data_IF_266839191889
#
_entry.id   IF_266839191889
#
_cell.length_a   1.000
_cell.length_b   1.000
_cell.length_c   1.000
_cell.angle_alpha   90.00
_cell.angle_beta   90.00
_cell.angle_gamma   90.00
#
_symmetry.space_group_name_H-M   'P 1'
#
loop_
_entity.id
_entity.type
_entity.pdbx_description
1 polymer ?
#
# COMPACT_ATOMS: atom_id res chain seq x y z
N UNK A 1 -3.42 -34.89 23.84
CA UNK A 1 -4.52 -33.62 22.57
C UNK A 1 -4.35 -33.81 21.24
N UNK A 2 -4.85 -34.12 20.54
CA UNK A 2 -5.14 -34.22 19.13
C UNK A 2 -4.72 -32.99 18.77
N UNK A 3 -3.68 -32.68 18.10
CA UNK A 3 -3.17 -31.51 17.16
C UNK A 3 -4.44 -31.02 16.30
N UNK A 4 -5.37 -29.49 16.52
CA UNK A 4 -6.57 -29.28 15.69
C UNK A 4 -5.92 -28.85 14.76
N UNK A 5 -7.04 -29.12 13.60
CA UNK A 5 -6.06 -29.02 12.37
C UNK A 5 -6.87 -28.04 11.49
N UNK A 6 -5.61 -27.22 10.89
CA UNK A 6 -5.47 -25.85 10.62
C UNK A 6 -6.41 -26.42 8.75
N UNK A 7 -6.83 -25.44 8.81
CA UNK A 7 -7.69 -25.44 7.49
C UNK A 7 -7.66 -23.91 6.85
N UNK A 8 -7.29 -23.93 5.44
CA UNK A 8 -7.48 -22.60 4.29
C UNK A 8 -8.88 -22.73 4.00
N UNK A 9 -9.28 -21.20 4.18
CA UNK A 9 -10.81 -20.88 3.09
C UNK A 9 -10.84 -20.09 2.67
N UNK A 10 -11.36 -19.52 1.84
CA UNK A 10 -11.48 -18.58 1.38
C UNK A 10 -12.00 -17.20 2.36
N UNK A 11 -11.22 -16.15 2.06
CA UNK A 11 -11.66 -15.20 3.44
C UNK A 11 -12.66 -13.99 3.11
N UNK A 12 -13.52 -14.16 4.03
CA UNK A 12 -14.61 -13.51 3.99
C UNK A 12 -14.93 -12.30 4.52
N UNK A 13 -15.70 -11.48 4.94
CA UNK A 13 -15.84 -9.97 5.87
C UNK A 13 -15.75 -10.84 7.23
N UNK A 14 -16.47 -12.08 7.46
CA UNK A 14 -16.58 -12.81 8.59
C UNK A 14 -15.20 -12.81 9.50
N UNK A 15 -14.13 -13.08 8.78
CA UNK A 15 -12.78 -13.20 9.04
C UNK A 15 -11.92 -12.15 9.74
N UNK A 16 -12.71 -10.84 9.44
CA UNK A 16 -11.99 -9.82 9.64
C UNK A 16 -12.01 -9.17 11.00
N UNK A 17 -12.34 -9.57 11.97
CA UNK A 17 -11.83 -9.02 13.26
C UNK A 17 -10.73 -10.06 13.74
N UNK A 18 -10.94 -10.99 13.17
CA UNK A 18 -9.52 -12.43 13.48
C UNK A 18 -8.20 -11.91 12.80
N UNK A 19 -8.46 -11.02 11.64
CA UNK A 19 -7.44 -10.54 10.79
C UNK A 19 -6.79 -9.39 11.82
N UNK A 20 -7.54 -8.67 11.96
CA UNK A 20 -7.03 -7.05 12.88
C UNK A 20 -6.48 -7.66 14.06
N UNK A 21 -6.94 -8.73 14.60
CA UNK A 21 -6.42 -9.38 15.81
C UNK A 21 -4.48 -9.73 15.59
N UNK A 22 -4.48 -10.40 14.56
CA UNK A 22 -3.17 -11.06 14.00
C UNK A 22 -2.23 -9.56 13.68
N UNK A 23 -2.76 -8.78 12.88
CA UNK A 23 -1.97 -7.31 12.68
C UNK A 23 -1.54 -6.70 13.72
N UNK A 24 -3.16 -6.88 14.97
CA UNK A 24 -2.26 -5.88 16.35
C UNK A 24 -0.95 -6.87 16.80
N UNK A 25 -0.87 -8.59 16.97
CA UNK A 25 -0.08 -9.02 16.93
C UNK A 25 1.11 -8.45 16.75
N UNK A 26 1.29 -8.88 14.71
CA UNK A 26 2.51 -8.54 14.34
C UNK A 26 2.97 -6.92 14.38
N UNK A 27 2.31 -6.02 15.20
CA UNK A 27 2.40 -5.05 15.27
C UNK A 27 2.11 -3.61 14.01
N UNK A 28 1.22 -4.20 13.38
CA UNK A 28 0.65 -3.18 12.48
C UNK A 28 -0.43 -2.79 13.01
N UNK A 29 -0.83 -1.40 12.93
CA UNK A 29 -2.09 -0.27 13.06
C UNK A 29 -3.34 -0.48 12.77
N UNK A 30 -3.28 -1.41 11.77
CA UNK A 30 -4.63 -2.04 10.97
C UNK A 30 -5.61 -1.97 11.49
N UNK A 31 -7.09 -0.87 11.03
CA UNK A 31 -8.26 -1.00 11.76
C UNK A 31 -9.24 -1.86 10.62
N UNK A 32 -10.41 -2.19 11.75
CA UNK A 32 -11.28 -3.02 10.38
C UNK A 32 -11.42 -2.56 9.36
N UNK A 33 -11.20 -0.99 8.70
CA UNK A 33 -11.72 -0.27 7.87
C UNK A 33 -10.86 -0.78 6.91
N UNK A 34 -9.24 -0.85 7.46
CA UNK A 34 -8.32 -0.83 6.51
C UNK A 34 -8.20 -2.05 5.77
N UNK A 35 -8.51 -3.50 6.08
CA UNK A 35 -8.35 -4.54 6.08
C UNK A 35 -9.97 -4.79 4.89
N UNK A 36 -11.01 -4.10 5.32
CA UNK A 36 -11.87 -4.30 4.53
C UNK A 36 -11.86 -3.36 3.29
N UNK A 37 -11.15 -2.49 2.98
CA UNK A 37 -10.85 -1.82 1.95
C UNK A 37 -9.75 -2.83 1.04
N UNK A 38 -8.96 -3.59 1.49
CA UNK A 38 -7.82 -4.27 1.13
C UNK A 38 -8.89 -5.75 0.58
N UNK A 39 -9.52 -5.99 1.18
CA UNK A 39 -10.85 -7.61 0.94
C UNK A 39 -11.40 -6.83 -0.08
N UNK A 40 -11.69 -5.53 -0.24
CA UNK A 40 -12.98 -5.40 -1.53
C UNK A 40 -12.56 -5.79 -2.84
N UNK A 41 -11.16 -5.54 -2.90
CA UNK A 41 -10.56 -5.98 -4.17
C UNK A 41 -9.43 -6.46 -4.17
N UNK A 42 -9.51 -7.85 -3.51
CA UNK A 42 -9.32 -8.83 -3.26
C UNK A 42 -9.56 -10.08 -3.00
N UNK A 43 -8.70 -11.40 -3.78
CA UNK A 43 -8.96 -12.97 -3.25
C UNK A 43 -8.25 -13.32 -2.05
N UNK A 44 -8.66 -13.05 -0.99
CA UNK A 44 -8.20 -13.23 0.32
C UNK A 44 -7.96 -14.79 0.42
N UNK A 45 -7.22 -15.51 1.46
CA UNK A 45 -7.11 -16.59 1.64
C UNK A 45 -6.99 -16.48 3.46
N UNK A 46 -8.03 -17.40 4.11
CA UNK A 46 -7.45 -17.70 5.55
C UNK A 46 -7.28 -18.99 5.81
N UNK A 47 -6.36 -18.85 7.27
CA UNK A 47 -6.00 -19.92 7.78
C UNK A 47 -7.01 -20.17 9.23
N UNK A 48 -7.73 -20.88 9.49
CA UNK A 48 -8.32 -21.28 10.26
C UNK A 48 -7.65 -22.55 11.28
N UNK A 49 -7.74 -22.19 12.83
CA UNK A 49 -7.57 -23.22 13.68
C UNK A 49 -8.95 -23.30 14.46
N UNK A 50 -9.82 -24.23 14.55
CA UNK A 50 -10.70 -24.23 14.83
C UNK A 50 -11.85 -22.80 14.12
N UNK A 51 -11.85 -21.85 14.87
CA UNK A 51 -12.96 -20.97 14.32
C UNK A 51 -12.07 -19.24 14.18
N UNK A 52 -10.60 -19.75 15.00
CA UNK A 52 -10.17 -18.65 15.23
C UNK A 52 -8.99 -18.44 13.86
N UNK A 53 -8.55 -17.25 13.31
CA UNK A 53 -8.05 -17.08 11.94
C UNK A 53 -6.46 -16.97 12.50
N UNK A 54 -5.36 -17.73 12.17
CA UNK A 54 -3.68 -17.98 12.39
C UNK A 54 -3.42 -17.47 11.42
N UNK A 55 -3.95 -17.20 10.55
CA UNK A 55 -2.65 -16.52 9.41
C UNK A 55 -3.82 -16.08 7.67
N UNK A 56 -3.08 -15.58 7.09
CA UNK A 56 -3.79 -14.51 6.63
C UNK A 56 -2.98 -14.58 4.71
N UNK A 57 -3.20 -14.58 3.57
CA UNK A 57 -3.27 -13.55 3.23
C UNK A 57 -3.87 -13.46 2.09
N UNK A 58 -3.55 -12.02 0.94
CA UNK A 58 -4.48 -11.74 -0.07
C UNK A 58 -3.64 -11.54 -1.82
N UNK A 59 -4.23 -11.85 -2.30
CA UNK A 59 -4.19 -11.28 -3.85
C UNK A 59 -5.22 -10.17 -4.35
N UNK A 60 -4.41 -8.93 -4.61
CA UNK A 60 -5.21 -7.63 -5.29
C UNK A 60 -5.11 -8.37 -6.21
N UNK A 61 -5.53 -8.35 -7.54
CA UNK A 61 -5.29 -8.30 -8.97
C UNK A 61 -5.63 -6.55 -8.94
N UNK A 62 -4.87 -6.18 -9.80
CA UNK A 62 -4.58 -4.43 -10.38
C UNK A 62 -5.49 -4.44 -11.69
N UNK A 63 -4.67 -5.40 -12.63
CA UNK A 63 -5.29 -5.22 -13.68
C UNK A 63 -4.84 -6.66 -14.36
N UNK A 64 -5.16 -7.02 -15.95
CA UNK A 64 -4.74 -8.64 -16.38
C UNK A 64 -3.42 -8.76 -16.10
N UNK A 65 -2.47 -7.98 -15.82
CA UNK A 65 -1.32 -8.62 -15.87
C UNK A 65 -0.60 -8.13 -14.48
N UNK A 66 -1.49 -7.54 -13.67
CA UNK A 66 -0.32 -7.50 -12.21
C UNK A 66 -1.48 -7.47 -11.31
N UNK A 67 -0.72 -7.83 -10.08
CA UNK A 67 -1.31 -8.25 -8.85
C UNK A 67 -0.43 -7.97 -7.85
N UNK A 68 -0.85 -7.49 -6.64
CA UNK A 68 -0.34 -7.40 -5.50
C UNK A 68 -0.60 -8.44 -4.51
N UNK A 69 0.54 -9.33 -3.53
CA UNK A 69 0.65 -9.95 -2.60
C UNK A 69 0.90 -9.49 -1.18
N UNK A 70 -0.49 -8.96 -0.48
CA UNK A 70 -0.59 -8.29 0.75
C UNK A 70 -0.94 -9.16 1.92
N UNK A 71 -0.88 -8.16 3.13
CA UNK A 71 -1.53 -9.07 4.12
C UNK A 71 -1.05 -10.32 4.39
N UNK A 72 -0.13 -10.39 4.29
CA UNK A 72 0.42 -11.95 4.70
C UNK A 72 0.92 -11.61 6.56
N UNK A 73 -0.08 -12.69 6.73
CA UNK A 73 0.43 -12.93 8.31
C UNK A 73 0.11 -14.63 9.02
N UNK A 74 1.06 -14.40 9.72
CA UNK A 74 0.90 -16.03 10.66
C UNK A 74 1.22 -15.41 11.52
N UNK A 75 0.14 -16.72 12.60
CA UNK A 75 0.10 -16.38 13.93
C UNK A 75 1.77 -16.37 14.32
N UNK A 76 2.56 -15.98 15.46
CA UNK A 76 3.48 -16.55 15.88
C UNK A 76 3.61 -17.88 16.43
N UNK A 77 2.47 -18.43 17.23
CA UNK A 77 2.74 -19.72 18.03
C UNK A 77 3.02 -20.73 16.97
N UNK A 78 2.28 -20.33 15.40
CA UNK A 78 2.18 -21.06 14.23
C UNK A 78 3.00 -21.06 13.17
N UNK A 79 3.82 -20.28 13.85
CA UNK A 79 5.25 -20.18 13.00
C UNK A 79 6.37 -21.36 12.78
N UNK A 80 7.22 -21.69 11.40
CA UNK A 80 7.83 -22.67 11.96
C UNK A 80 7.02 -23.88 10.86
N UNK A 81 6.00 -24.21 11.08
CA UNK A 81 4.79 -25.02 10.33
C UNK A 81 5.02 -24.89 8.96
N UNK A 82 5.39 -24.20 7.85
CA UNK A 82 5.09 -24.30 7.02
C UNK A 82 4.02 -23.49 6.46
N UNK A 83 3.23 -23.05 7.57
CA UNK A 83 1.35 -22.27 7.22
C UNK A 83 1.79 -21.03 5.87
N UNK A 84 2.88 -20.17 6.38
CA UNK A 84 3.22 -18.80 4.98
C UNK A 84 3.76 -19.24 3.86
N UNK A 85 3.92 -20.38 4.26
CA UNK A 85 4.50 -21.15 2.28
C UNK A 85 3.03 -21.49 1.74
N UNK A 86 2.23 -22.45 2.59
CA UNK A 86 0.79 -22.76 1.68
C UNK A 86 0.19 -21.28 1.59
N UNK A 87 -0.14 -20.35 2.69
CA UNK A 87 -0.96 -19.28 2.53
C UNK A 87 -0.68 -18.54 1.35
N UNK A 88 0.44 -18.44 0.99
CA UNK A 88 1.47 -17.55 -0.52
C UNK A 88 0.92 -18.23 -1.28
N UNK A 89 1.11 -20.29 -1.22
CA UNK A 89 0.87 -20.79 -2.80
C UNK A 89 -0.48 -20.63 -2.77
N UNK A 90 -1.70 -20.37 -1.81
CA UNK A 90 -2.59 -20.05 -2.17
C UNK A 90 -2.67 -18.72 -2.63
N UNK A 91 -2.83 -17.97 -2.45
CA UNK A 91 -2.35 -16.51 -2.53
C UNK A 91 -1.75 -15.71 -4.08
N UNK A 92 -1.16 -17.03 -4.55
CA UNK A 92 -0.29 -17.11 -5.89
C UNK A 92 -1.23 -17.83 -6.71
N UNK A 93 -1.75 -18.61 -6.74
CA UNK A 93 -3.16 -19.20 -7.34
C UNK A 93 -4.34 -18.35 -7.50
N UNK A 94 -4.68 -17.49 -6.50
CA UNK A 94 -5.40 -16.84 -7.03
C UNK A 94 -5.16 -15.18 -7.94
N UNK A 95 -3.86 -15.12 -7.94
CA UNK A 95 -3.39 -14.49 -9.19
C UNK A 95 -3.81 -14.47 -10.52
N UNK A 96 -3.64 -15.99 -10.74
CA UNK A 96 -3.77 -16.39 -12.35
C UNK A 96 -3.31 -16.07 -13.33
N UNK A 97 -1.75 -16.41 -12.64
CA UNK A 97 -0.56 -16.00 -13.26
C UNK A 97 -0.38 -14.91 -13.92
N UNK A 98 -0.61 -14.12 -13.21
CA UNK A 98 -0.08 -12.23 -13.34
C UNK A 98 1.26 -11.96 -12.59
N UNK A 99 1.95 -11.37 -12.88
CA UNK A 99 3.17 -10.72 -12.40
C UNK A 99 2.70 -10.55 -10.63
N UNK A 100 3.39 -10.65 -10.27
CA UNK A 100 3.35 -10.37 -8.30
C UNK A 100 4.19 -9.30 -8.04
N UNK A 101 3.75 -8.20 -7.28
CA UNK A 101 4.14 -7.87 -6.53
C UNK A 101 4.04 -7.45 -4.94
N UNK A 102 4.98 -7.15 -4.10
CA UNK A 102 4.93 -6.95 -3.04
C UNK A 102 5.87 -6.52 -2.12
N UNK A 103 5.37 -5.41 -0.65
CA UNK A 103 6.31 -4.95 0.21
C UNK A 103 6.70 -6.27 0.95
N UNK A 104 7.72 -6.55 1.33
CA UNK A 104 8.39 -7.69 1.84
C UNK A 104 9.00 -7.33 3.71
N UNK A 105 8.29 -7.77 4.89
CA UNK A 105 8.83 -7.56 6.02
C UNK A 105 10.64 -8.17 6.19
N UNK A 106 11.45 -8.18 6.75
CA UNK A 106 12.34 -8.83 6.97
C UNK A 106 12.41 -10.33 7.26
N UNK A 107 11.14 -10.26 8.22
CA UNK A 107 11.10 -11.88 8.44
C UNK A 107 10.57 -12.58 7.19
N UNK A 108 9.98 -12.35 6.03
CA UNK A 108 9.05 -12.49 4.97
C UNK A 108 9.91 -13.09 3.87
N UNK A 109 10.88 -11.82 4.23
CA UNK A 109 12.22 -11.87 2.72
C UNK A 109 12.72 -13.22 2.24
N UNK A 110 13.12 -13.94 3.01
CA UNK A 110 13.12 -16.24 2.90
C UNK A 110 12.25 -16.20 2.48
N UNK A 111 10.95 -16.62 2.68
CA UNK A 111 10.16 -17.23 2.05
C UNK A 111 10.02 -16.32 0.75
N UNK A 112 9.51 -15.27 0.61
CA UNK A 112 9.37 -14.76 -0.71
C UNK A 112 10.69 -14.99 -1.99
N UNK A 113 11.77 -15.02 -1.45
CA UNK A 113 12.91 -15.17 -2.73
C UNK A 113 12.68 -16.50 -3.06
N UNK A 114 12.64 -17.56 -1.74
CA UNK A 114 12.24 -18.55 -2.19
C UNK A 114 11.13 -19.41 -3.27
N UNK A 115 9.84 -18.27 -3.51
CA UNK A 115 8.98 -18.43 -4.20
C UNK A 115 9.07 -17.21 -5.53
N UNK A 116 10.36 -17.14 -5.68
CA UNK A 116 10.53 -16.68 -6.80
C UNK A 116 10.55 -15.22 -7.25
N UNK A 117 10.90 -14.55 -6.15
CA UNK A 117 10.58 -12.77 -6.07
C UNK A 117 11.82 -12.44 -6.28
N UNK A 118 11.67 -11.20 -6.58
CA UNK A 118 13.49 -10.25 -6.61
C UNK A 118 13.34 -9.10 -6.32
N UNK A 119 14.06 -8.62 -5.66
CA UNK A 119 14.29 -7.44 -4.80
C UNK A 119 14.50 -6.30 -5.57
N UNK A 120 13.86 -5.01 -5.91
CA UNK A 120 13.55 -4.30 -6.88
C UNK A 120 13.77 -2.23 -5.95
N UNK A 121 13.67 -2.26 -4.83
CA UNK A 121 14.04 -1.55 -4.22
C UNK A 121 13.55 -1.51 -2.79
N UNK A 122 13.68 -0.27 -1.94
CA UNK A 122 13.31 -0.12 -0.50
C UNK A 122 12.25 0.61 -0.40
N UNK A 123 10.93 0.42 0.43
CA UNK A 123 9.79 1.52 1.01
C UNK A 123 10.61 1.83 2.43
N UNK A 124 10.60 2.96 2.65
CA UNK A 124 10.84 3.65 3.46
C UNK A 124 9.54 3.95 4.44
N UNK A 125 9.14 4.02 5.25
CA UNK A 125 8.23 4.44 6.33
C UNK A 125 8.71 5.80 7.35
N UNK A 126 7.93 6.62 7.17
CA UNK A 126 7.76 7.99 7.78
C UNK A 126 6.60 7.73 8.44
N UNK A 127 6.49 8.15 9.83
CA UNK A 127 5.13 8.79 10.72
C UNK A 127 5.17 9.57 11.66
N UNK A 128 4.34 10.27 11.66
CA UNK A 128 4.53 11.22 13.86
C UNK A 128 3.30 12.02 13.59
N UNK A 129 3.50 12.83 14.68
CA UNK A 129 2.60 14.33 14.46
C UNK A 129 3.04 15.28 13.39
N UNK A 130 2.48 15.83 12.92
CA UNK A 130 2.76 16.48 11.27
C UNK A 130 3.29 18.16 12.10
N UNK A 131 3.97 18.78 11.41
CA UNK A 131 4.67 20.37 12.29
C UNK A 131 3.64 20.37 11.72
N UNK A 132 3.24 21.61 11.98
CA UNK A 132 2.42 23.38 11.55
C UNK A 132 4.00 23.53 10.66
N UNK A 133 3.12 23.64 9.44
CA UNK A 133 3.76 24.01 7.93
C UNK A 133 2.77 25.26 6.98
N UNK A 134 3.78 25.99 6.28
CA UNK A 134 2.42 27.05 5.30
C UNK A 134 2.16 26.31 4.47
N UNK A 135 0.61 26.33 3.53
CA UNK A 135 0.29 25.81 3.07
C UNK A 135 1.12 26.13 1.76
N UNK A 136 1.34 25.55 0.94
CA UNK A 136 1.76 26.50 -0.57
C UNK A 136 0.44 26.97 -1.19
N UNK A 137 1.06 28.13 -2.25
CA UNK A 137 -0.16 28.91 -2.49
C UNK A 137 -0.97 27.88 -4.18
N UNK A 138 -0.27 27.35 -4.60
CA UNK A 138 -0.27 26.51 -6.04
C UNK A 138 -0.97 25.55 -5.81
N UNK A 139 -1.40 25.17 -4.52
CA UNK A 139 -1.34 23.64 -3.93
C UNK A 139 -3.67 24.33 -3.63
N UNK A 140 -4.30 22.99 -4.44
CA UNK A 140 -5.70 23.22 -3.91
C UNK A 140 -6.09 21.80 -3.77
N UNK A 141 -7.05 21.78 -3.19
CA UNK A 141 -8.17 20.55 -3.34
C UNK A 141 -8.98 19.89 -4.95
N UNK A 142 -9.06 18.65 -4.79
CA UNK A 142 -9.44 18.46 -6.21
C UNK A 142 -11.06 18.63 -6.08
N UNK A 143 -11.17 19.26 -7.72
CA UNK A 143 -12.50 19.07 -8.12
C UNK A 143 -12.99 17.48 -8.15
N UNK A 144 -14.66 17.50 -8.44
CA UNK A 144 -15.27 16.04 -8.66
C UNK A 144 -14.80 15.48 -10.10
N UNK A 145 -15.30 16.61 -10.51
CA UNK A 145 -15.05 16.51 -12.54
C UNK A 145 -13.36 16.43 -12.79
N UNK A 146 -12.20 16.87 -11.65
CA UNK A 146 -10.95 16.23 -12.21
C UNK A 146 -10.48 14.63 -11.73
N UNK A 147 -11.64 14.25 -11.35
CA UNK A 147 -10.77 12.84 -10.96
C UNK A 147 -10.39 11.92 -12.26
N UNK A 148 -11.01 12.07 -13.38
CA UNK A 148 -10.34 11.10 -14.59
C UNK A 148 -9.02 11.27 -15.00
N UNK A 149 -9.00 12.90 -14.80
CA UNK A 149 -7.36 13.24 -15.38
C UNK A 149 -6.40 12.93 -14.28
N UNK A 150 -6.92 12.59 -12.64
CA UNK A 150 -6.05 12.02 -11.56
C UNK A 150 -5.29 10.57 -12.17
N UNK A 151 -6.78 9.94 -12.40
CA UNK A 151 -6.07 8.22 -12.59
C UNK A 151 -5.71 8.09 -14.20
N UNK A 152 -5.23 8.99 -14.69
CA UNK A 152 -4.70 9.25 -15.91
C UNK A 152 -3.32 9.64 -15.54
N UNK A 153 -2.87 10.22 -14.45
CA UNK A 153 -1.54 10.86 -14.27
C UNK A 153 -1.20 9.60 -13.07
N UNK A 154 -2.30 9.02 -12.07
CA UNK A 154 -2.15 7.51 -11.21
C UNK A 154 -1.57 6.37 -12.66
N UNK A 155 -2.35 6.34 -13.67
CA UNK A 155 -1.38 5.03 -14.57
C UNK A 155 -0.16 5.44 -15.04
N UNK A 156 0.18 6.78 -15.83
CA UNK A 156 1.09 7.38 -16.05
C UNK A 156 2.12 6.74 -14.98
N UNK A 157 2.45 7.12 -13.62
CA UNK A 157 3.14 7.28 -12.99
C UNK A 157 3.42 5.55 -12.62
N UNK A 158 2.65 5.13 -12.13
CA UNK A 158 2.93 3.33 -11.61
C UNK A 158 2.90 2.73 -12.90
N UNK A 159 2.59 3.30 -14.15
CA UNK A 159 3.04 2.25 -15.34
C UNK A 159 1.95 0.90 -15.27
N UNK A 160 0.97 1.03 -14.67
CA UNK A 160 -0.43 -0.05 -14.82
C UNK A 160 -1.73 0.39 -14.68
N UNK A 161 -2.75 -0.13 -15.23
CA UNK A 161 -4.05 0.84 -14.84
C UNK A 161 -4.35 -0.03 -13.53
N UNK A 162 -4.87 0.57 -12.43
CA UNK A 162 -5.10 0.01 -11.35
C UNK A 162 -6.77 1.06 -11.20
N UNK A 163 -7.13 1.64 -12.19
CA UNK A 163 -8.46 1.79 -11.96
C UNK A 163 -9.64 1.85 -10.82
N UNK A 164 -9.81 0.52 -10.84
CA UNK A 164 -10.50 -0.17 -9.66
C UNK A 164 -9.68 0.58 -8.21
N UNK A 165 -8.69 0.52 -8.06
CA UNK A 165 -8.32 0.87 -6.76
C UNK A 165 -8.70 2.53 -6.42
N UNK A 166 -8.64 3.27 -7.52
CA UNK A 166 -8.66 4.95 -7.52
C UNK A 166 -9.58 5.00 -7.62
N UNK A 167 -10.94 4.38 -8.43
CA UNK A 167 -12.25 4.39 -7.58
C UNK A 167 -12.99 4.21 -6.20
N UNK A 168 -11.91 3.45 -5.75
CA UNK A 168 -12.43 2.47 -4.14
C UNK A 168 -11.82 4.50 -3.57
N UNK A 169 -10.33 4.78 -3.75
CA UNK A 169 -10.14 6.15 -3.26
C UNK A 169 -10.83 7.16 -3.08
N UNK A 170 -11.67 7.33 -4.45
CA UNK A 170 -12.38 8.39 -4.29
C UNK A 170 -13.39 8.65 -3.25
N UNK A 171 -13.91 7.93 -2.97
CA UNK A 171 -15.00 7.79 -1.87
C UNK A 171 -14.19 7.59 -0.59
N UNK A 172 -12.90 7.72 -0.66
CA UNK A 172 -12.19 7.12 0.85
C UNK A 172 -11.42 8.04 1.22
N UNK A 173 -11.15 9.05 0.25
CA UNK A 173 -9.51 9.99 0.04
C UNK A 173 -10.03 11.52 0.03
N UNK A 174 -9.64 12.31 0.43
CA UNK A 174 -9.30 14.06 -0.18
C UNK A 174 -8.06 13.70 -1.10
N UNK A 175 -8.09 14.36 -2.18
CA UNK A 175 -7.09 14.88 -3.46
C UNK A 175 -6.90 16.27 -3.21
N UNK A 176 -5.51 16.30 -3.45
CA UNK A 176 -4.93 17.40 -3.29
C UNK A 176 -3.98 17.47 -4.76
N UNK A 177 -4.10 18.49 -5.40
CA UNK A 177 -3.63 18.98 -6.86
C UNK A 177 -2.93 20.11 -7.06
N UNK A 178 -1.93 20.53 -8.04
CA UNK A 178 -1.25 21.09 -8.69
C UNK A 178 -1.93 21.41 -9.92
N UNK A 179 -2.12 22.59 -10.44
CA UNK A 179 -3.06 22.85 -11.77
C UNK A 179 -1.92 24.21 -12.31
N UNK A 180 -1.99 23.80 -13.64
CA UNK A 180 -1.41 25.18 -14.42
C UNK A 180 -2.49 25.32 -15.53
N UNK A 181 -2.73 26.57 -15.90
CA UNK A 181 -4.08 26.77 -17.13
C UNK A 181 -5.09 25.82 -17.27
N UNK A 182 -5.73 25.26 -15.60
CA UNK A 182 -6.75 24.23 -15.78
C UNK A 182 -6.18 22.88 -15.82
N UNK A 183 -5.14 22.75 -16.40
CA UNK A 183 -4.79 21.23 -16.48
C UNK A 183 -3.66 21.20 -15.35
N UNK A 184 -4.49 19.34 -14.19
CA UNK A 184 -3.78 18.85 -13.53
C UNK A 184 -2.25 18.22 -13.41
N UNK A 185 -1.14 18.46 -13.28
CA UNK A 185 -0.08 18.44 -13.28
C UNK A 185 0.93 17.12 -12.59
N UNK A 186 -0.11 17.78 -11.28
CA UNK A 186 0.49 16.43 -9.70
C UNK A 186 -0.46 16.62 -9.01
N UNK A 187 -0.76 15.24 -8.14
CA UNK A 187 -1.62 15.31 -7.50
C UNK A 187 -1.12 14.42 -5.94
N UNK A 188 -1.80 14.21 -4.61
CA UNK A 188 -1.92 13.67 -3.92
C UNK A 188 -3.18 13.05 -2.97
N UNK A 189 -2.99 11.96 -2.51
CA UNK A 189 -4.49 11.60 -1.69
C UNK A 189 -3.76 11.78 -0.40
N UNK A 190 -5.05 11.79 0.42
CA UNK A 190 -4.81 11.71 2.06
C UNK A 190 -5.74 11.22 2.45
N UNK A 191 -6.00 10.43 3.19
CA UNK A 191 -7.36 9.38 4.31
C UNK A 191 -7.06 8.75 5.45
N UNK A 192 -7.65 8.37 6.43
CA UNK A 192 -7.60 7.92 7.42
C UNK A 192 -7.30 5.78 7.21
N UNK A 193 -5.92 6.17 7.79
CA UNK A 193 -5.49 4.61 7.58
C UNK A 193 -4.74 4.23 9.64
N UNK A 194 -4.49 3.06 9.89
CA UNK A 194 -4.45 3.14 11.04
C UNK A 194 -4.36 4.13 12.10
N UNK A 195 -3.14 4.99 12.65
CA UNK A 195 -3.55 5.61 13.92
C UNK A 195 -3.58 7.02 13.69
N UNK A 196 -4.12 7.26 12.06
CA UNK A 196 -4.20 8.61 11.90
C UNK A 196 -4.46 8.73 10.39
N UNK A 197 -3.52 9.41 9.64
CA UNK A 197 -3.69 9.63 8.42
C UNK A 197 -2.72 8.64 7.60
N UNK A 198 -2.91 8.42 6.33
CA UNK A 198 -1.80 8.35 5.35
C UNK A 198 -1.93 9.29 4.00
N UNK A 199 -0.57 9.73 3.72
CA UNK A 199 -0.69 10.47 2.49
C UNK A 199 -0.15 9.54 1.64
N UNK A 200 -0.86 9.30 0.18
CA UNK A 200 -0.55 8.46 -0.69
C UNK A 200 -1.68 7.80 -1.55
N UNK A 201 -1.63 7.62 -3.02
CA UNK A 201 -0.60 7.70 -3.83
C UNK A 201 0.02 9.50 -3.62
N UNK A 202 1.53 9.50 -3.94
CA UNK A 202 1.95 10.99 -4.70
C UNK A 202 2.30 10.62 -5.57
N UNK A 203 1.86 11.72 -6.40
CA UNK A 203 2.55 11.41 -8.26
C UNK A 203 2.48 12.92 -8.89
N UNK A 204 3.60 12.90 -9.06
CA UNK A 204 4.33 14.37 -9.57
C UNK A 204 5.47 13.65 -10.78
N UNK A 205 5.93 15.08 -11.50
CA UNK A 205 7.23 15.12 -12.23
C UNK A 205 8.11 15.13 -11.47
N UNK A 206 8.27 15.94 -10.84
CA UNK A 206 9.06 16.73 -10.16
C UNK A 206 9.32 16.70 -8.25
N UNK A 207 10.38 16.46 -8.15
CA UNK A 207 10.56 16.63 -6.10
C UNK A 207 9.81 17.90 -5.33
N UNK A 208 10.17 18.86 -6.50
CA UNK A 208 8.97 20.11 -5.40
C UNK A 208 7.85 19.86 -5.55
N UNK A 209 7.43 19.45 -6.93
CA UNK A 209 5.88 19.14 -6.75
C UNK A 209 5.29 17.98 -5.40
N UNK A 210 5.93 17.17 -5.69
CA UNK A 210 5.57 16.18 -4.54
C UNK A 210 5.77 16.46 -3.23
N UNK A 211 7.00 17.48 -3.00
CA UNK A 211 6.95 18.29 -1.57
C UNK A 211 6.10 19.66 -1.45
N UNK A 212 5.44 19.98 -2.15
CA UNK A 212 4.31 20.94 -1.85
C UNK A 212 3.18 20.02 -1.82
N UNK A 213 2.99 19.60 -2.69
CA UNK A 213 1.42 18.40 -2.35
C UNK A 213 1.76 17.84 -0.27
N UNK A 214 2.45 17.11 -0.54
CA UNK A 214 2.98 16.95 0.84
C UNK A 214 2.90 17.71 1.79
N UNK A 215 3.38 18.76 1.36
CA UNK A 215 3.20 20.07 2.75
C UNK A 215 2.38 20.67 2.71
N UNK A 216 1.10 20.38 1.79
CA UNK A 216 -0.34 21.15 1.52
C UNK A 216 -0.83 20.59 2.96
N UNK A 217 -0.99 18.60 2.40
CA UNK A 217 -1.54 17.75 3.22
C UNK A 217 -1.08 18.22 4.72
N UNK A 218 -0.02 18.42 5.12
CA UNK A 218 0.50 18.20 6.32
C UNK A 218 -0.05 19.72 6.97
N UNK A 219 0.21 20.79 6.60
CA UNK A 219 -0.58 22.12 6.67
C UNK A 219 -2.32 21.86 7.01
N UNK A 220 -2.78 20.95 6.55
CA UNK A 220 -4.09 20.25 6.84
C UNK A 220 -4.58 19.91 8.04
N UNK A 221 -3.33 19.08 8.73
CA UNK A 221 -3.20 17.89 9.71
C UNK A 221 -2.58 18.35 10.59
N UNK A 222 -1.66 19.63 10.87
CA UNK A 222 -0.59 20.06 11.73
C UNK A 222 -1.16 19.22 13.06
N UNK A 223 -0.70 18.37 13.86
CA UNK A 223 -0.49 17.71 15.05
C UNK A 223 -1.08 16.59 14.96
N UNK A 224 -1.75 16.49 14.02
CA UNK A 224 -2.59 15.14 13.82
C UNK A 224 -1.26 13.79 13.28
N UNK A 225 -1.61 13.00 13.43
CA UNK A 225 -0.63 11.54 13.23
C UNK A 225 -0.98 11.46 11.90
N UNK A 226 0.01 11.34 10.81
CA UNK A 226 0.52 11.50 9.56
C UNK A 226 1.45 10.11 9.19
N UNK A 227 1.16 9.00 8.59
CA UNK A 227 2.15 8.59 7.78
C UNK A 227 2.18 8.66 6.15
N UNK A 228 3.39 8.03 5.78
CA UNK A 228 4.27 8.44 4.51
C UNK A 228 4.92 7.14 3.93
N UNK A 229 4.77 6.56 2.79
CA UNK A 229 5.61 5.31 2.53
C UNK A 229 6.14 5.98 1.29
N UNK A 230 7.49 6.08 1.01
CA UNK A 230 8.07 6.50 0.03
C UNK A 230 9.07 5.20 -0.03
N UNK A 231 9.41 5.43 -1.65
CA UNK A 231 10.47 4.75 -2.36
C UNK A 231 11.78 5.44 -1.57
N UNK A 232 13.17 4.78 -1.27
CA UNK A 232 13.97 5.35 -0.68
C UNK A 232 14.86 6.13 -1.77
N UNK A 233 14.47 5.66 -3.32
CA UNK A 233 15.29 6.36 -4.42
C UNK A 233 14.67 7.82 -4.63
N UNK A 234 13.69 8.28 -3.65
CA UNK A 234 12.75 9.72 -3.74
C UNK A 234 13.91 10.52 -3.08
N UNK A 235 14.24 10.05 -1.90
CA UNK A 235 14.80 11.06 -0.86
C UNK A 235 14.64 12.14 -0.57
N UNK A 236 13.33 11.28 0.00
CA UNK A 236 12.23 12.39 0.59
C UNK A 236 12.37 12.39 2.39
N UNK A 237 13.10 10.86 2.83
CA UNK A 237 12.90 11.03 4.36
C UNK A 237 13.94 12.55 5.31
N UNK A 238 15.08 12.48 4.52
CA UNK A 238 15.53 14.00 5.68
C UNK A 238 14.34 14.93 5.31
N UNK A 239 13.85 15.60 4.52
CA UNK A 239 12.63 16.57 4.38
C UNK A 239 11.66 15.92 5.10
N UNK A 240 10.64 14.86 5.09
CA UNK A 240 9.51 14.39 6.47
C UNK A 240 10.23 14.30 7.73
N UNK A 241 11.48 14.25 7.88
CA UNK A 241 11.61 14.41 9.38
C UNK A 241 11.88 15.64 9.86
N UNK A 242 12.30 16.72 8.90
CA UNK A 242 12.46 17.75 9.72
C UNK A 242 10.59 18.65 9.15
N UNK A 243 9.54 17.51 9.16
CA UNK A 243 8.30 17.93 9.43
C UNK A 243 7.73 17.14 10.42
N UNK A 244 8.35 16.46 11.32
CA UNK A 244 7.89 15.96 12.10
C UNK A 244 7.41 14.05 11.80
N UNK A 245 8.01 13.82 10.59
CA UNK A 245 7.83 12.59 10.08
C UNK A 245 8.96 11.26 10.36
N UNK A 246 9.20 10.92 11.57
CA UNK A 246 10.48 10.07 11.60
C UNK A 246 10.49 9.19 10.91
N UNK A 247 11.39 8.29 10.19
CA UNK A 247 11.73 7.37 9.51
C UNK A 247 11.46 5.53 11.20
N UNK A 248 10.63 4.96 10.94
CA UNK A 248 10.11 4.11 11.69
C UNK A 248 10.20 2.51 10.67
N UNK A 249 10.70 2.62 9.87
CA UNK A 249 11.04 0.94 9.20
C UNK A 249 10.60 1.21 8.06
N UNK A 250 9.91 -0.17 6.86
CA UNK A 250 9.57 -0.14 5.52
C UNK A 250 9.59 -1.56 5.34
N UNK A 251 10.26 -1.75 4.05
CA UNK A 251 10.07 -3.13 3.75
C UNK A 251 10.86 -3.06 2.38
N UNK A 252 11.17 -4.41 1.59
CA UNK A 252 11.48 -4.55 0.65
C UNK A 252 10.84 -4.92 -0.47
N UNK A 253 10.53 -3.63 -1.45
CA UNK A 253 9.74 -3.83 -2.70
C UNK A 253 10.09 -4.94 -3.21
N UNK A 254 9.36 -5.99 -3.79
CA UNK A 254 9.91 -7.62 -4.53
C UNK A 254 9.07 -7.46 -5.71
N UNK A 255 9.45 -8.34 -6.36
CA UNK A 255 8.42 -8.78 -7.72
C UNK A 255 9.08 -9.89 -8.21
N UNK A 256 7.57 -10.69 -8.72
CA UNK A 256 7.91 -11.59 -8.91
C UNK A 256 7.31 -12.23 -10.65
N UNK A 257 8.42 -11.91 -11.53
CA UNK A 257 7.17 -12.40 -13.12
C UNK A 257 7.58 -13.70 -13.77
N UNK A 258 6.26 -13.27 -14.36
CA UNK A 258 6.10 -14.80 -14.88
C UNK A 258 6.01 -14.70 -16.33
N UNK A 259 5.66 -13.52 -16.79
CA UNK A 259 5.60 -13.27 -18.50
C UNK A 259 5.81 -11.62 -18.68
N UNK A 260 6.69 -11.74 -19.63
CA UNK A 260 7.05 -9.89 -20.03
C UNK A 260 6.08 -9.38 -19.57
N UNK A 261 6.66 -8.20 -19.44
CA UNK A 261 5.82 -6.94 -19.08
C UNK A 261 5.71 -5.93 -20.45
N UNK A 262 5.15 -5.23 -20.74
CA UNK A 262 5.51 -4.05 -21.30
C UNK A 262 5.92 -2.85 -20.37
N UNK A 263 7.31 -2.70 -19.88
CA UNK A 263 8.21 -1.49 -19.56
C UNK A 263 7.11 -0.58 -20.12
N UNK A 264 6.40 0.96 -18.76
CA UNK A 264 6.89 1.69 -19.24
C UNK A 264 7.27 2.87 -19.21
N UNK A 265 8.51 2.60 -20.16
CA UNK A 265 9.72 3.28 -20.47
C UNK A 265 9.23 4.71 -21.04
N UNK A 266 8.96 5.84 -20.39
CA UNK A 266 8.94 7.14 -21.35
C UNK A 266 8.22 8.16 -20.09
N UNK A 267 7.47 7.19 -19.24
CA UNK A 267 6.64 8.67 -18.59
C UNK A 267 7.57 9.61 -17.62
N UNK A 268 7.13 10.76 -17.67
CA UNK A 268 7.81 11.40 -16.53
C UNK A 268 7.09 11.48 -14.91
N UNK A 269 6.28 10.77 -15.25
CA UNK A 269 5.43 11.03 -13.72
C UNK A 269 6.17 9.93 -13.23
N UNK A 270 6.41 9.99 -11.44
CA UNK A 270 6.33 8.93 -10.78
C UNK A 270 5.75 9.14 -9.65
N UNK A 271 5.60 8.08 -8.47
CA UNK A 271 5.01 7.90 -7.47
C UNK A 271 6.41 8.10 -6.75
N UNK A 272 6.18 8.81 -5.80
CA UNK A 272 6.68 9.59 -4.89
C UNK A 272 6.38 9.03 -2.98
N UNK A 273 4.69 8.84 -3.30
CA UNK A 273 4.38 8.10 -2.06
C UNK A 273 3.70 6.81 -2.56
N UNK A 274 3.67 5.48 -1.68
CA UNK A 274 2.59 4.56 -2.15
C UNK A 274 0.97 5.09 -1.37
N UNK A 275 0.17 4.45 -2.23
CA UNK A 275 -1.20 4.66 -1.64
C UNK A 275 -1.16 3.84 -0.40
N UNK A 276 -0.15 2.67 0.36
CA UNK A 276 0.45 2.11 1.12
C UNK A 276 0.91 1.12 0.59
N UNK A 277 1.79 0.17 2.14
CA UNK A 277 2.28 -0.98 1.46
C UNK A 277 1.48 -2.34 1.12
N UNK A 278 0.09 -2.28 0.85
CA UNK A 278 -0.79 -3.30 0.40
C UNK A 278 -0.59 -3.34 -0.83
N UNK A 279 -1.08 -1.93 -1.53
CA UNK A 279 -1.06 -1.73 -2.66
C UNK A 279 -0.07 -1.24 -4.20
N UNK A 280 1.31 -0.77 -3.21
CA UNK A 280 2.04 0.04 -3.79
C UNK A 280 2.16 1.06 -4.58
#
# INVERSE_FOLDING_TARGET
>A
MTASQITLKTMTPDHLDGAVVLSQQAGWPHRLEDWAMVLALSNGVVALEGEYVVGTAMATPLNEDIATINMVIVDETMRGRGLGRKLMEAALDATQGRNCLLIATQDGLPLYEKLGFVARGEIIQHQGAARQVDAPSDVSWAKNDEFPHIVTLDHQAFGHDRTALMQLLRDKAKFAVIRLDREILAFAAIRPFGRGQVIGPVVAKTDGEAKKLIEFLLSQHADQFVRVDTNIATNLGGWLTERGLVHVGGGIAMRRSVRALKENSGSEYRTYALVNQAFG
#
